data_IF_158076343244
#
_entry.id   IF_158076343244
#
_cell.length_a   1.000
_cell.length_b   1.000
_cell.length_c   1.000
_cell.angle_alpha   90.00
_cell.angle_beta   90.00
_cell.angle_gamma   90.00
#
_symmetry.space_group_name_H-M   'P 1'
#
loop_
_entity.id
_entity.type
_entity.pdbx_description
1 polymer ?
#
# COMPACT_ATOMS: atom_id res chain seq x y z
N UNK A 1 0.45 -30.82 -0.19
CA UNK A 1 -0.05 -29.34 -0.26
C UNK A 1 0.67 -28.18 -0.31
N UNK A 2 1.52 -28.29 -1.65
CA UNK A 2 3.06 -27.18 -1.07
C UNK A 2 2.70 -25.60 -1.03
N UNK A 3 0.98 -25.48 -2.12
CA UNK A 3 0.95 -23.99 -2.30
C UNK A 3 0.38 -23.45 -0.61
N UNK A 4 -0.82 -24.02 0.08
CA UNK A 4 -1.36 -23.47 1.12
C UNK A 4 0.00 -23.45 2.33
N UNK A 5 1.10 -24.25 2.30
CA UNK A 5 2.29 -23.91 3.24
C UNK A 5 2.69 -22.91 3.21
N UNK A 6 3.10 -22.73 1.47
CA UNK A 6 4.28 -21.41 0.74
C UNK A 6 3.10 -20.03 1.34
N UNK A 7 2.12 -19.94 1.41
CA UNK A 7 1.24 -18.81 0.97
C UNK A 7 1.30 -18.66 2.80
N UNK A 8 1.07 -19.70 3.54
CA UNK A 8 0.72 -19.46 5.31
C UNK A 8 2.19 -19.03 5.73
N UNK A 9 3.83 -19.37 4.89
CA UNK A 9 5.20 -19.12 5.50
C UNK A 9 5.12 -17.33 5.16
N UNK A 10 4.83 -17.04 3.76
CA UNK A 10 4.75 -15.76 3.33
C UNK A 10 3.92 -14.61 3.95
N UNK A 11 3.18 -14.73 4.72
CA UNK A 11 2.22 -14.41 5.54
C UNK A 11 2.49 -14.10 6.70
N UNK A 12 3.21 -15.39 7.51
CA UNK A 12 3.73 -15.03 8.75
C UNK A 12 5.59 -14.64 8.46
N UNK A 13 6.13 -14.50 7.68
CA UNK A 13 6.85 -12.98 6.90
C UNK A 13 6.52 -11.71 7.10
N UNK A 14 5.64 -10.80 7.39
CA UNK A 14 4.66 -10.40 6.57
C UNK A 14 4.69 -9.96 5.14
N UNK A 15 4.98 -11.03 4.37
CA UNK A 15 4.86 -10.75 3.18
C UNK A 15 4.14 -10.80 2.48
N UNK A 16 3.61 -9.75 1.54
CA UNK A 16 2.02 -9.54 1.05
C UNK A 16 2.06 -9.59 -0.50
N UNK A 17 1.54 -10.18 -1.18
CA UNK A 17 1.67 -9.64 -2.64
C UNK A 17 0.67 -8.24 -2.96
N UNK A 18 1.41 -7.47 -3.62
CA UNK A 18 0.35 -6.58 -4.58
C UNK A 18 0.40 -6.69 -5.74
N UNK A 19 -0.82 -6.82 -6.53
CA UNK A 19 -1.09 -6.93 -7.61
C UNK A 19 -1.61 -5.64 -8.70
N UNK A 20 -0.90 -5.37 -9.58
CA UNK A 20 -1.24 -4.05 -10.02
C UNK A 20 -1.47 -4.40 -11.60
N UNK A 21 -2.64 -4.00 -12.00
CA UNK A 21 -2.97 -3.94 -13.39
C UNK A 21 -2.78 -2.45 -14.07
N UNK A 22 -1.88 -2.31 -15.07
CA UNK A 22 -1.10 -1.78 -15.82
C UNK A 22 -1.66 -1.41 -17.42
N UNK A 23 -2.01 -0.22 -18.27
CA UNK A 23 -1.45 -0.37 -19.39
C UNK A 23 -0.15 -0.19 -20.30
N UNK A 24 -0.01 -1.25 -20.70
CA UNK A 24 1.52 -1.13 -21.51
C UNK A 24 1.39 -0.05 -22.34
N UNK A 25 2.60 0.59 -22.05
CA UNK A 25 2.88 2.27 -23.17
C UNK A 25 2.60 3.10 -22.45
N UNK A 26 2.03 3.56 -20.94
CA UNK A 26 1.78 4.62 -20.23
C UNK A 26 3.14 5.42 -19.69
N UNK A 27 4.25 4.40 -19.99
CA UNK A 27 5.39 4.52 -19.50
C UNK A 27 5.87 4.36 -17.49
N UNK A 28 7.02 4.74 -17.48
CA UNK A 28 7.14 4.37 -15.84
C UNK A 28 6.66 5.22 -14.71
N UNK A 29 6.31 6.54 -15.00
CA UNK A 29 5.70 7.22 -14.02
C UNK A 29 4.51 6.60 -13.34
N UNK A 30 3.38 6.35 -14.26
CA UNK A 30 1.90 5.61 -14.15
C UNK A 30 2.16 4.93 -12.89
N UNK A 31 2.88 3.99 -13.39
CA UNK A 31 3.16 2.79 -13.10
C UNK A 31 3.77 3.07 -11.26
N UNK A 32 4.40 3.44 -10.94
CA UNK A 32 5.04 4.35 -9.73
C UNK A 32 4.31 4.94 -8.90
N UNK A 33 3.37 5.80 -9.49
CA UNK A 33 2.70 6.55 -8.91
C UNK A 33 1.37 5.54 -8.76
N UNK A 34 0.47 4.66 -9.17
CA UNK A 34 -0.22 3.64 -8.59
C UNK A 34 0.32 2.78 -7.92
N UNK A 35 1.59 1.94 -7.97
CA UNK A 35 2.23 0.97 -6.86
C UNK A 35 1.78 1.91 -5.71
N UNK A 36 2.90 3.18 -5.58
CA UNK A 36 2.88 4.06 -4.66
C UNK A 36 1.31 4.07 -4.03
N UNK A 37 0.64 4.66 -4.88
CA UNK A 37 -1.33 4.82 -3.84
C UNK A 37 -1.86 3.57 -3.15
N UNK A 38 -1.13 2.29 -4.13
CA UNK A 38 -1.93 1.44 -3.55
C UNK A 38 -1.40 0.83 -2.01
N UNK A 39 0.04 1.15 -2.09
CA UNK A 39 0.68 0.44 -1.15
C UNK A 39 0.28 1.68 0.34
N UNK A 40 0.35 2.68 0.23
CA UNK A 40 0.16 3.44 1.03
C UNK A 40 -0.99 3.42 1.41
N UNK A 41 -2.24 3.07 0.67
CA UNK A 41 -3.87 3.11 1.33
C UNK A 41 -3.99 1.96 2.07
N UNK A 42 -3.21 0.92 1.27
CA UNK A 42 -3.52 -0.54 2.32
C UNK A 42 -2.84 -0.81 3.75
N UNK A 43 -1.53 0.27 3.81
CA UNK A 43 -0.86 0.16 5.19
C UNK A 43 -2.14 1.43 6.07
N UNK A 44 -2.37 2.55 5.32
CA UNK A 44 -3.55 2.93 6.29
C UNK A 44 -4.70 2.44 6.56
N UNK A 45 -5.07 1.77 5.63
CA UNK A 45 -6.58 0.84 6.17
C UNK A 45 -6.14 -0.40 6.91
N UNK A 46 -4.65 -1.13 7.35
CA UNK A 46 -3.86 -2.21 8.49
C UNK A 46 -3.89 -1.22 9.63
N UNK A 47 -3.56 -0.26 9.58
CA UNK A 47 -2.77 0.84 10.53
C UNK A 47 -4.54 1.60 11.14
N UNK A 48 -5.48 1.99 10.55
CA UNK A 48 -6.91 2.38 10.87
C UNK A 48 -6.64 3.71 10.79
N UNK A 49 -5.82 4.19 9.63
CA UNK A 49 -5.65 5.53 9.48
C UNK A 49 -4.61 6.38 10.33
N UNK A 50 -4.11 5.66 11.43
CA UNK A 50 -3.00 6.03 12.21
C UNK A 50 -1.67 6.65 11.25
N UNK A 51 -1.79 7.86 10.96
CA UNK A 51 -0.36 8.30 9.87
C UNK A 51 0.91 8.21 10.85
N UNK A 52 0.38 8.02 11.78
CA UNK A 52 2.61 8.09 12.53
C UNK A 52 3.47 6.71 12.53
N UNK A 53 2.33 5.31 12.45
CA UNK A 53 2.07 4.29 12.52
C UNK A 53 2.73 4.13 10.82
N UNK A 54 1.55 4.31 10.42
CA UNK A 54 1.76 4.03 8.54
C UNK A 54 2.97 4.20 8.35
N UNK A 55 3.65 5.85 8.22
CA UNK A 55 4.86 6.06 7.71
C UNK A 55 6.01 5.68 8.46
N UNK A 56 6.17 4.84 9.57
CA UNK A 56 7.32 4.52 10.13
C UNK A 56 7.05 3.13 9.18
N UNK A 57 6.02 2.24 9.29
CA UNK A 57 6.30 0.88 8.60
C UNK A 57 6.60 1.26 6.94
N UNK A 58 6.03 2.43 6.49
CA UNK A 58 6.42 2.92 4.53
C UNK A 58 7.66 3.38 4.65
N UNK A 59 8.48 3.36 5.89
CA UNK A 59 9.55 4.23 6.29
C UNK A 59 9.85 5.62 5.17
N UNK A 60 8.85 6.51 5.44
CA UNK A 60 9.01 7.82 5.23
C UNK A 60 8.77 8.93 5.92
N UNK A 61 8.91 10.00 6.10
CA UNK A 61 8.41 11.10 7.17
C UNK A 61 6.90 10.90 7.24
N UNK A 62 6.52 11.86 8.14
CA UNK A 62 4.73 12.07 8.27
C UNK A 62 4.78 13.12 7.50
N UNK A 63 5.41 14.06 7.06
CA UNK A 63 5.26 15.39 6.74
C UNK A 63 4.72 14.60 4.90
N UNK A 64 5.61 13.89 4.66
CA UNK A 64 5.46 13.63 3.18
C UNK A 64 4.01 12.13 2.96
N UNK A 65 3.84 11.69 4.42
CA UNK A 65 2.81 11.28 4.80
C UNK A 65 1.41 11.81 3.92
N UNK A 66 1.66 12.81 4.69
CA UNK A 66 0.54 14.06 4.43
C UNK A 66 -0.05 14.58 3.30
N UNK A 67 1.65 14.75 2.59
CA UNK A 67 1.44 15.24 0.89
C UNK A 67 0.55 13.83 0.01
N UNK A 68 1.22 12.78 0.43
CA UNK A 68 1.13 11.53 -0.30
C UNK A 68 -0.97 11.07 -0.47
N UNK A 69 -1.60 11.32 1.00
CA UNK A 69 -2.62 11.16 1.28
C UNK A 69 -3.43 12.36 0.72
N UNK A 70 -2.95 13.48 0.49
CA UNK A 70 -3.97 14.82 -0.10
C UNK A 70 -3.59 14.77 -1.52
N UNK A 71 -2.43 14.44 -2.01
CA UNK A 71 -1.82 13.54 -3.62
C UNK A 71 -2.91 12.60 -4.08
N UNK A 72 -3.18 11.69 -3.57
CA UNK A 72 -3.99 10.78 -4.48
C UNK A 72 -5.67 10.79 -3.52
N UNK A 73 -5.98 11.69 -2.40
CA UNK A 73 -7.41 11.69 -2.39
C UNK A 73 -7.49 10.82 -1.62
N UNK A 74 -6.45 9.87 -0.63
CA UNK A 74 -6.63 8.77 0.23
C UNK A 74 -7.74 9.34 1.40
N UNK A 75 -8.93 8.58 1.76
CA UNK A 75 -9.79 8.73 2.19
C UNK A 75 -10.19 7.62 3.19
N UNK A 76 -10.58 7.36 3.87
CA UNK A 76 -10.75 6.46 5.07
C UNK A 76 -12.12 5.53 4.34
N UNK A 77 -12.59 4.17 3.91
CA UNK A 77 -13.59 3.34 3.96
C UNK A 77 -14.77 3.79 4.90
N UNK A 78 -15.49 4.43 4.91
CA UNK A 78 -16.28 4.10 6.07
C UNK A 78 -17.43 3.06 5.84
N UNK A 79 -17.11 2.16 6.71
CA UNK A 79 -17.82 1.20 6.71
C UNK A 79 -19.86 1.62 6.75
N UNK A 80 -20.25 1.27 5.57
CA UNK A 80 -21.48 1.23 5.26
C UNK A 80 -22.17 -0.13 6.06
#
# INVERSE_FOLDING_TARGET
MLFLDTEQELKNRGVEQLEITIEVGKGLQDIREKAEKNLIMKILNDTGFNVYKSAKILGVKRESLYYFIKKFNLVRDKDD
#
